data_IF_010887358080
#
_entry.id   IF_010887358080
#
_cell.length_a   1.000
_cell.length_b   1.000
_cell.length_c   1.000
_cell.angle_alpha   90.00
_cell.angle_beta   90.00
_cell.angle_gamma   90.00
#
_symmetry.space_group_name_H-M   'P 1'
#
loop_
_entity.id
_entity.type
_entity.pdbx_description
1 polymer ?
#
# COMPACT_ATOMS: atom_id res chain seq x y z
N UNK A 1 -10.11 -0.29 -22.71
CA UNK A 1 -9.44 -1.86 -22.30
C UNK A 1 -9.78 -1.61 -20.58
N UNK A 2 -10.68 -2.55 -20.08
CA UNK A 2 -10.67 -2.60 -18.49
C UNK A 2 -9.48 -3.25 -18.23
N UNK A 3 -8.79 -3.13 -17.37
CA UNK A 3 -7.43 -3.55 -16.52
C UNK A 3 -8.14 -4.54 -15.06
N UNK A 4 -9.18 -4.22 -14.63
CA UNK A 4 -9.78 -5.35 -13.53
C UNK A 4 -10.17 -6.70 -14.62
N UNK A 5 -10.96 -6.80 -15.40
CA UNK A 5 -11.01 -7.56 -16.21
C UNK A 5 -10.07 -8.11 -16.87
N UNK A 6 -9.50 -7.77 -17.68
CA UNK A 6 -7.67 -8.12 -18.17
C UNK A 6 -7.31 -9.19 -16.96
N UNK A 7 -7.05 -8.57 -15.87
CA UNK A 7 -5.99 -8.48 -15.11
C UNK A 7 -6.60 -9.97 -13.71
N UNK A 8 -8.27 -10.02 -14.32
CA UNK A 8 -9.05 -11.13 -13.08
C UNK A 8 -8.81 -9.92 -11.54
N UNK A 9 -9.06 -8.61 -11.25
CA UNK A 9 -8.85 -8.12 -10.33
C UNK A 9 -10.53 -7.63 -9.74
N UNK A 10 -10.77 -7.61 -8.78
CA UNK A 10 -11.64 -7.32 -7.87
C UNK A 10 -11.84 -6.05 -7.21
N UNK A 11 -12.66 -5.03 -8.09
CA UNK A 11 -12.61 -3.63 -7.27
C UNK A 11 -13.42 -3.64 -6.03
N UNK A 12 -13.19 -3.15 -4.98
CA UNK A 12 -14.40 -2.82 -3.97
C UNK A 12 -14.45 -1.77 -3.44
N UNK A 13 -15.62 -1.19 -3.05
CA UNK A 13 -15.69 -0.10 -2.74
C UNK A 13 -15.15 0.66 -1.86
N UNK A 14 -14.51 1.55 -1.72
CA UNK A 14 -13.81 2.16 -0.97
C UNK A 14 -14.72 3.14 0.13
N UNK A 15 -14.26 3.64 1.20
CA UNK A 15 -14.70 4.33 2.28
C UNK A 15 -14.75 6.25 1.83
N UNK A 16 -13.84 6.38 1.82
CA UNK A 16 -13.74 7.94 1.45
C UNK A 16 -13.48 8.37 0.32
N UNK A 17 -13.29 7.72 -0.91
CA UNK A 17 -12.70 8.15 -1.88
C UNK A 17 -13.49 7.25 -3.32
N UNK A 18 -13.52 8.16 -4.45
CA UNK A 18 -14.62 6.77 -5.44
C UNK A 18 -13.33 6.16 -6.11
N UNK A 19 -12.32 5.94 -5.78
CA UNK A 19 -10.94 5.21 -6.37
C UNK A 19 -11.29 3.87 -5.31
N UNK A 20 -11.54 2.63 -6.31
CA UNK A 20 -11.74 1.39 -6.01
C UNK A 20 -10.44 1.02 -5.03
N UNK A 21 -10.90 0.28 -3.74
CA UNK A 21 -9.92 -0.84 -3.53
C UNK A 21 -9.41 -2.39 -4.46
N UNK A 22 -8.64 -2.93 -4.43
CA UNK A 22 -7.96 -3.76 -5.08
C UNK A 22 -8.04 -5.52 -4.07
N UNK A 23 -9.08 -5.98 -4.02
CA UNK A 23 -9.53 -7.24 -2.72
C UNK A 23 -8.53 -8.31 -2.95
N UNK A 24 -7.73 -8.29 -3.82
CA UNK A 24 -6.58 -9.06 -4.22
C UNK A 24 -5.10 -8.71 -3.51
N UNK A 25 -5.42 -7.40 -2.88
CA UNK A 25 -4.09 -6.69 -2.50
C UNK A 25 -3.73 -7.11 -0.78
N UNK A 26 -2.82 -7.13 -0.42
CA UNK A 26 -2.63 -7.68 0.94
C UNK A 26 -2.88 -6.26 1.81
N UNK A 27 -2.75 -5.18 1.45
CA UNK A 27 -3.25 -3.96 1.82
C UNK A 27 -3.60 -3.35 0.65
N UNK A 28 -4.69 -1.97 1.06
CA UNK A 28 -4.72 -0.71 0.27
C UNK A 28 -5.23 0.40 1.11
N UNK A 29 -4.42 1.34 0.91
CA UNK A 29 -4.45 3.04 1.32
C UNK A 29 -5.33 3.69 0.54
N UNK A 30 -6.78 4.46 1.21
CA UNK A 30 -7.72 5.51 0.90
C UNK A 30 -6.26 6.66 0.97
N UNK A 31 -6.36 7.62 -0.02
CA UNK A 31 -5.94 8.67 -0.25
C UNK A 31 -6.28 9.61 -1.05
N UNK A 32 -6.22 10.59 -0.47
CA UNK A 32 -6.82 12.53 -1.19
C UNK A 32 -5.53 13.05 -1.41
N UNK A 33 -5.02 13.40 -2.82
CA UNK A 33 -4.15 14.50 -3.37
C UNK A 33 -4.93 15.70 -2.70
N UNK A 34 -3.37 16.55 -1.89
CA UNK A 34 -3.46 17.43 -1.12
C UNK A 34 -2.57 18.66 -2.24
N UNK A 35 -1.35 17.97 -2.77
CA UNK A 35 -0.38 18.77 -3.42
C UNK A 35 -0.08 17.92 -4.85
N UNK A 36 0.25 18.81 -6.09
CA UNK A 36 0.81 18.11 -7.24
C UNK A 36 1.96 19.26 -7.94
N UNK A 37 3.33 18.75 -7.33
CA UNK A 37 4.52 19.40 -7.89
C UNK A 37 4.61 19.08 -9.37
N UNK A 38 4.02 20.07 -10.26
CA UNK A 38 3.73 19.55 -12.19
C UNK A 38 4.88 19.19 -12.38
N UNK A 39 6.53 20.34 -11.94
CA UNK A 39 7.64 20.17 -12.46
C UNK A 39 8.34 19.24 -12.72
N UNK A 40 7.71 18.08 -11.55
CA UNK A 40 8.51 16.37 -11.29
C UNK A 40 7.55 15.23 -11.39
N UNK A 41 5.78 15.95 -11.66
CA UNK A 41 4.61 15.01 -11.50
C UNK A 41 4.43 14.46 -10.02
N UNK A 42 5.35 14.78 -9.54
CA UNK A 42 5.21 14.42 -7.60
C UNK A 42 3.73 14.70 -6.84
N UNK A 43 2.72 13.57 -6.43
CA UNK A 43 1.92 13.89 -6.01
C UNK A 43 2.18 13.61 -4.25
N UNK A 44 1.41 14.68 -3.54
CA UNK A 44 1.51 14.34 -1.87
C UNK A 44 0.11 14.30 -1.45
N UNK A 45 -0.22 13.48 -0.83
CA UNK A 45 -1.36 12.56 -0.62
C UNK A 45 -1.48 12.38 0.92
N UNK A 46 -2.87 12.76 1.15
CA UNK A 46 -3.25 12.68 2.79
C UNK A 46 -4.04 10.87 2.71
N UNK A 47 -3.11 10.06 3.56
CA UNK A 47 -3.77 8.81 3.82
C UNK A 47 -5.30 9.09 4.66
N UNK A 48 -6.04 8.56 4.37
CA UNK A 48 -7.32 8.97 5.05
C UNK A 48 -7.60 7.42 5.61
N UNK A 49 -7.74 6.06 5.08
CA UNK A 49 -7.80 5.02 5.58
C UNK A 49 -6.79 3.73 4.57
N UNK A 50 -6.82 3.11 5.99
CA UNK A 50 -5.91 1.66 5.69
C UNK A 50 -6.12 0.29 6.14
N UNK A 51 -6.33 -0.11 4.78
CA UNK A 51 -7.46 -1.90 4.87
C UNK A 51 -6.35 -2.56 4.73
N UNK A 52 -6.00 -3.80 5.77
CA UNK A 52 -5.19 -4.81 5.86
C UNK A 52 -6.00 -5.95 6.12
N UNK A 53 -5.90 -6.70 4.91
CA UNK A 53 -5.76 -8.38 4.84
C UNK A 53 -5.34 -9.28 5.81
N UNK A 54 -5.24 -9.09 7.02
CA UNK A 54 -4.80 -10.18 8.26
C UNK A 54 -4.70 -11.84 8.05
N UNK A 55 -5.86 -12.06 7.03
CA UNK A 55 -5.85 -13.43 7.04
C UNK A 55 -5.40 -14.16 5.79
N UNK A 56 -4.70 -13.23 5.07
CA UNK A 56 -4.12 -13.92 4.00
C UNK A 56 -2.85 -14.09 4.53
N UNK A 57 -2.14 -15.65 3.98
CA UNK A 57 -1.20 -16.15 4.63
C UNK A 57 0.10 -15.39 3.12
N UNK A 58 -0.04 -15.03 2.42
CA UNK A 58 1.20 -14.48 1.62
C UNK A 58 1.34 -13.49 2.13
N UNK A 59 2.23 -12.49 2.85
CA UNK A 59 2.05 -11.15 3.48
C UNK A 59 3.91 -10.35 2.98
N UNK A 60 4.78 -11.50 2.13
CA UNK A 60 6.03 -10.85 1.83
C UNK A 60 5.46 -9.56 0.44
N UNK A 61 5.95 -8.49 0.52
CA UNK A 61 6.25 -7.23 -0.28
C UNK A 61 6.56 -7.49 -1.14
N UNK A 62 6.70 -7.09 -2.70
CA UNK A 62 7.88 -7.15 -3.85
C UNK A 62 8.62 -5.42 -3.75
N UNK A 63 9.68 -5.63 -3.62
CA UNK A 63 10.56 -4.12 -4.30
C UNK A 63 11.24 -4.35 -5.72
N UNK A 64 10.42 -3.63 -6.70
CA UNK A 64 11.11 -3.68 -7.73
C UNK A 64 12.85 -2.87 -7.59
N UNK A 65 13.07 -3.85 -8.60
CA UNK A 65 14.59 -3.24 -8.86
C UNK A 65 15.49 -2.38 -10.01
N UNK A 66 14.36 -2.67 -10.55
CA UNK A 66 14.44 -2.28 -12.11
C UNK A 66 14.67 -3.25 -12.94
N UNK A 67 14.53 -3.03 -14.46
CA UNK A 67 14.38 -3.65 -15.45
C UNK A 67 13.15 -4.78 -15.45
N UNK A 68 12.30 -4.79 -14.78
CA UNK A 68 11.59 -5.76 -14.29
C UNK A 68 11.83 -6.74 -13.72
N UNK A 69 12.63 -6.73 -12.77
CA UNK A 69 13.39 -7.36 -11.78
C UNK A 69 12.96 -7.30 -10.63
N UNK A 70 12.35 -8.18 -9.45
CA UNK A 70 11.65 -8.02 -8.40
C UNK A 70 12.78 -8.73 -7.03
N UNK A 71 12.26 -8.04 -6.08
CA UNK A 71 12.74 -9.18 -4.85
C UNK A 71 11.37 -9.14 -3.82
N UNK A 72 11.39 -10.10 -3.26
CA UNK A 72 10.49 -10.53 -2.66
C UNK A 72 11.19 -9.96 -0.79
N UNK A 73 10.00 -9.64 0.11
CA UNK A 73 10.75 -9.26 1.62
C UNK A 73 11.70 -11.03 1.63
N UNK A 74 12.74 -10.75 2.57
CA UNK A 74 12.95 -11.89 3.48
C UNK A 74 13.10 -11.89 4.96
N UNK A 75 14.06 -12.00 5.93
CA UNK A 75 13.86 -12.17 7.14
C UNK A 75 13.71 -10.27 7.59
N UNK A 76 12.32 -10.71 8.83
CA UNK A 76 11.86 -9.31 9.63
C UNK A 76 12.91 -9.61 10.41
N UNK A 77 13.45 -8.24 11.00
CA UNK A 77 14.51 -7.98 12.28
C UNK A 77 13.75 -7.05 13.45
N UNK A 78 13.04 -7.85 14.23
CA UNK A 78 12.48 -7.12 14.88
C UNK A 78 13.88 -6.16 15.97
N UNK A 79 13.49 -4.83 15.73
CA UNK A 79 14.32 -3.85 16.76
C UNK A 79 13.45 -2.66 17.92
N UNK A 80 11.99 -3.47 17.83
CA UNK A 80 10.82 -2.50 18.80
C UNK A 80 11.36 -2.03 20.00
N UNK A 81 12.28 -2.88 20.49
CA UNK A 81 12.68 -2.65 22.06
C UNK A 81 13.39 -1.37 21.72
N UNK A 82 14.72 -1.20 21.64
CA UNK A 82 16.01 0.03 21.04
C UNK A 82 15.23 1.38 20.25
N UNK A 83 13.56 1.19 19.66
CA UNK A 83 13.08 1.90 18.80
C UNK A 83 11.78 2.76 19.83
N UNK A 84 11.34 2.26 21.27
CA UNK A 84 10.47 2.53 21.54
C UNK A 84 10.46 4.14 22.48
N UNK A 85 10.73 4.79 22.12
CA UNK A 85 11.23 6.22 22.13
C UNK A 85 10.87 6.73 20.90
N UNK A 86 10.44 6.12 19.53
CA UNK A 86 10.29 6.81 18.53
C UNK A 86 8.83 6.10 18.25
N UNK A 87 8.41 5.19 18.92
CA UNK A 87 6.89 4.60 18.19
C UNK A 87 5.77 5.25 19.03
N UNK A 88 4.46 5.91 18.05
CA UNK A 88 3.63 6.84 18.95
C UNK A 88 3.18 5.76 19.73
N UNK A 89 2.06 6.48 20.68
CA UNK A 89 1.96 6.37 22.11
C UNK A 89 0.51 4.68 21.40
N UNK A 90 0.48 3.62 22.53
CA UNK A 90 -0.27 3.00 22.24
C UNK A 90 -0.27 2.02 21.29
N UNK A 91 1.34 2.23 20.38
CA UNK A 91 1.22 1.43 19.15
C UNK A 91 2.09 0.13 19.70
#
# INVERSE_FOLDING_TARGET
MNKFEKFKLTPLDAENVSAPLIKECYANIECRIVDHIKRHNIFVLDGLLAWVDNKRTEKRFFHAIGDGRFIADGEVINHRRIMASKLPEGV
#
